data_IF_842275095927
#
_entry.id   IF_842275095927
#
_cell.length_a   1.000
_cell.length_b   1.000
_cell.length_c   1.000
_cell.angle_alpha   90.00
_cell.angle_beta   90.00
_cell.angle_gamma   90.00
#
_symmetry.space_group_name_H-M   'P 1'
#
loop_
_entity.id
_entity.type
_entity.pdbx_description
1 polymer ?
#
# COMPACT_ATOMS: atom_id res chain seq x y z
N UNK A 1 -15.32 -0.51 -9.91
CA UNK A 1 -16.44 -1.39 -8.98
C UNK A 1 -16.38 -1.80 -7.69
N UNK A 2 -17.10 -0.68 -6.50
CA UNK A 2 -16.23 -1.49 -5.21
C UNK A 2 -17.15 -2.64 -4.54
N UNK A 3 -16.63 -3.64 -4.62
CA UNK A 3 -17.28 -5.27 -4.39
C UNK A 3 -18.12 -5.20 -3.04
N UNK A 4 -17.38 -4.53 -2.54
CA UNK A 4 -17.55 -4.58 -1.00
C UNK A 4 -19.07 -3.73 -0.89
N UNK A 5 -18.96 -2.71 -1.44
CA UNK A 5 -19.97 -1.64 -1.31
C UNK A 5 -21.31 -2.13 -2.13
N UNK A 6 -21.05 -2.81 -3.09
CA UNK A 6 -22.18 -3.47 -3.11
C UNK A 6 -23.05 -4.79 -2.75
N UNK A 7 -21.86 -5.64 -1.65
CA UNK A 7 -23.06 -6.81 -1.40
C UNK A 7 -22.78 -5.41 0.51
N UNK A 8 -22.61 -4.75 0.47
CA UNK A 8 -23.16 -4.03 1.70
C UNK A 8 -24.53 -3.44 1.78
N UNK A 9 -24.69 -2.63 0.39
CA UNK A 9 -26.19 -2.18 0.06
C UNK A 9 -27.19 -3.27 -0.01
N UNK A 10 -26.92 -4.65 -1.15
CA UNK A 10 -27.60 -5.65 -0.85
C UNK A 10 -28.19 -5.87 0.48
N UNK A 11 -27.34 -5.98 1.24
CA UNK A 11 -27.89 -7.31 2.88
C UNK A 11 -28.74 -5.80 3.51
N UNK A 12 -28.78 -4.34 3.22
CA UNK A 12 -29.61 -3.48 3.75
C UNK A 12 -30.57 -3.36 3.08
N UNK A 13 -30.77 -3.37 1.58
CA UNK A 13 -31.90 -3.96 1.55
C UNK A 13 -32.88 -5.53 1.60
N UNK A 14 -32.19 -6.37 1.95
CA UNK A 14 -32.54 -7.92 1.66
C UNK A 14 -32.93 -7.70 3.73
N UNK A 15 -32.67 -7.16 4.51
CA UNK A 15 -32.65 -6.74 5.41
C UNK A 15 -33.94 -5.84 5.46
N UNK A 16 -34.27 -4.87 4.95
CA UNK A 16 -35.53 -3.70 5.30
C UNK A 16 -36.96 -4.36 4.33
N UNK A 17 -36.23 -5.56 3.24
CA UNK A 17 -37.54 -6.52 2.97
C UNK A 17 -37.92 -7.64 3.66
N UNK A 18 -36.93 -8.15 4.59
CA UNK A 18 -36.84 -9.40 5.32
C UNK A 18 -37.76 -8.65 6.62
N UNK A 19 -37.87 -7.35 7.23
CA UNK A 19 -38.55 -7.03 8.01
C UNK A 19 -39.72 -6.35 7.43
N UNK A 20 -40.02 -6.08 6.38
CA UNK A 20 -41.17 -5.39 5.72
C UNK A 20 -42.08 -6.96 5.83
N UNK A 21 -41.72 -8.33 5.55
CA UNK A 21 -42.32 -9.70 4.93
C UNK A 21 -42.16 -10.42 6.08
N UNK A 22 -41.59 -10.21 7.71
CA UNK A 22 -41.79 -11.19 8.37
C UNK A 22 -43.14 -11.96 8.98
N UNK A 23 -44.35 -11.41 8.07
CA UNK A 23 -45.38 -11.90 8.38
C UNK A 23 -45.90 -12.84 7.27
N UNK A 24 -45.01 -12.64 5.93
CA UNK A 24 -45.42 -13.61 4.96
C UNK A 24 -44.18 -14.38 4.25
N UNK A 25 -44.04 -15.95 4.78
CA UNK A 25 -43.10 -16.55 4.43
C UNK A 25 -42.60 -15.92 3.22
N UNK A 26 -43.70 -16.51 1.93
CA UNK A 26 -42.96 -15.83 0.43
C UNK A 26 -42.23 -15.33 0.07
N UNK A 27 -42.54 -14.49 0.71
CA UNK A 27 -41.40 -13.02 0.90
C UNK A 27 -40.40 -12.95 1.67
N UNK A 28 -40.73 -13.40 2.13
CA UNK A 28 -39.36 -13.79 3.64
C UNK A 28 -37.75 -14.20 3.51
N UNK A 29 -38.58 -15.59 2.30
CA UNK A 29 -37.43 -16.90 2.00
C UNK A 29 -36.55 -15.93 0.68
N UNK A 30 -37.07 -14.91 -0.23
CA UNK A 30 -36.24 -14.38 -0.51
C UNK A 30 -35.93 -13.28 -0.56
N UNK A 31 -36.16 -12.78 0.54
CA UNK A 31 -35.54 -11.46 1.23
C UNK A 31 -34.16 -11.76 1.95
N UNK A 32 -34.36 -12.83 2.88
CA UNK A 32 -33.01 -13.68 3.28
C UNK A 32 -32.44 -13.99 2.30
N UNK A 33 -32.37 -14.49 1.31
CA UNK A 33 -31.56 -15.38 0.10
C UNK A 33 -30.60 -13.64 -0.22
N UNK A 34 -31.22 -12.96 -0.52
CA UNK A 34 -30.97 -11.30 -0.96
C UNK A 34 -29.65 -10.89 -0.06
N UNK A 35 -30.15 -11.07 1.07
CA UNK A 35 -29.42 -10.81 2.39
C UNK A 35 -28.19 -11.70 2.06
N UNK A 36 -28.37 -12.92 2.16
CA UNK A 36 -27.04 -13.79 2.32
C UNK A 36 -26.33 -13.66 0.94
N UNK A 37 -27.10 -13.67 -0.29
CA UNK A 37 -26.07 -13.27 -1.05
C UNK A 37 -25.50 -11.78 -1.00
N UNK A 38 -25.80 -10.90 -0.47
CA UNK A 38 -25.18 -9.79 -0.53
C UNK A 38 -24.00 -10.00 0.83
N UNK A 39 -24.44 -10.90 1.90
CA UNK A 39 -22.88 -11.49 2.57
C UNK A 39 -21.70 -12.00 1.91
N UNK A 40 -22.40 -12.60 1.11
CA UNK A 40 -21.21 -13.79 0.21
C UNK A 40 -20.02 -12.14 -0.50
N UNK A 41 -21.10 -11.59 -0.80
CA UNK A 41 -20.05 -10.47 -2.49
C UNK A 41 -19.66 -9.37 -1.40
N UNK A 42 -19.69 -9.62 -0.26
CA UNK A 42 -19.07 -8.67 0.99
C UNK A 42 -17.68 -9.17 1.28
N UNK A 43 -18.33 -10.50 1.67
CA UNK A 43 -16.79 -11.63 1.67
C UNK A 43 -15.66 -11.98 0.85
N UNK A 44 -16.15 -12.02 -0.65
CA UNK A 44 -15.31 -11.89 -1.37
C UNK A 44 -14.71 -10.61 -2.27
N UNK A 45 -15.80 -9.21 -1.25
CA UNK A 45 -14.23 -8.71 -1.68
C UNK A 45 -13.42 -8.33 -0.70
N UNK A 46 -13.34 -8.35 0.35
CA UNK A 46 -12.55 -8.44 1.18
C UNK A 46 -11.95 -9.60 1.14
N UNK A 47 -11.90 -10.74 0.85
CA UNK A 47 -10.56 -11.43 0.27
C UNK A 47 -9.73 -10.96 -0.71
N UNK A 48 -10.73 -10.41 -1.68
CA UNK A 48 -9.55 -10.14 -2.71
C UNK A 48 -8.73 -8.89 -2.50
N UNK A 49 -9.11 -8.03 -1.74
CA UNK A 49 -8.14 -6.76 -1.54
C UNK A 49 -7.33 -7.67 -0.21
N UNK A 50 -7.60 -8.63 0.71
CA UNK A 50 -6.70 -9.48 1.24
C UNK A 50 -4.91 -9.99 -0.01
N UNK A 51 -6.07 -10.40 -0.95
CA UNK A 51 -5.30 -11.55 -1.48
C UNK A 51 -4.16 -10.36 -2.42
N UNK A 52 -4.30 -9.16 -2.73
CA UNK A 52 -4.13 -8.57 -3.58
C UNK A 52 -3.23 -7.71 -2.83
N UNK A 53 -3.30 -7.48 -1.29
CA UNK A 53 -2.36 -6.71 -0.31
C UNK A 53 -1.01 -7.88 -0.41
N UNK A 54 -1.35 -9.15 -0.31
CA UNK A 54 -0.67 -10.42 0.21
C UNK A 54 0.44 -10.16 -1.48
N UNK A 55 -0.15 -10.02 -2.04
CA UNK A 55 0.37 -10.08 -3.66
C UNK A 55 1.20 -9.00 -3.79
N UNK A 56 1.39 -7.63 -2.76
CA UNK A 56 2.28 -6.48 -2.73
C UNK A 56 3.50 -6.81 -2.07
N UNK A 57 2.62 -7.44 -0.98
CA UNK A 57 3.85 -7.91 0.19
C UNK A 57 5.09 -8.90 -0.37
N UNK A 58 4.30 -10.09 -1.01
CA UNK A 58 5.53 -11.08 -1.28
C UNK A 58 6.11 -10.57 -2.41
N UNK A 59 5.73 -9.46 -3.45
CA UNK A 59 6.59 -8.72 -4.12
C UNK A 59 7.66 -7.79 -3.69
N UNK A 60 7.08 -6.87 -2.55
CA UNK A 60 7.68 -6.10 -2.06
C UNK A 60 8.84 -6.55 -1.17
N UNK A 61 8.86 -7.94 -0.83
CA UNK A 61 9.93 -8.78 0.00
C UNK A 61 11.18 -9.05 -0.89
N UNK A 62 10.61 -9.74 -2.63
CA UNK A 62 11.97 -10.16 -3.42
C UNK A 62 12.33 -8.52 -3.64
N UNK A 63 11.53 -7.35 -3.63
CA UNK A 63 11.86 -6.15 -4.29
C UNK A 63 12.84 -5.70 -3.06
N UNK A 64 12.51 -5.99 -2.34
CA UNK A 64 14.06 -5.68 -0.64
C UNK A 64 15.30 -5.71 -0.85
N UNK A 65 15.37 -6.96 -1.42
CA UNK A 65 17.07 -7.81 -1.93
C UNK A 65 17.40 -7.48 -3.19
N UNK A 66 16.71 -6.94 -4.21
CA UNK A 66 16.73 -7.04 -5.14
C UNK A 66 17.00 -5.69 -5.76
N UNK A 67 16.38 -4.92 -5.10
CA UNK A 67 15.93 -3.60 -5.72
C UNK A 67 16.39 -2.26 -5.07
N UNK A 68 15.67 -2.09 -3.48
CA UNK A 68 16.04 -1.62 -2.67
C UNK A 68 17.17 -1.49 -1.58
N UNK A 69 17.58 -2.69 -1.41
CA UNK A 69 19.27 -2.22 -0.57
C UNK A 69 20.20 -2.51 -1.79
N UNK A 70 20.28 -3.02 -2.71
CA UNK A 70 21.32 -2.47 -3.95
C UNK A 70 21.24 -1.07 -3.79
N UNK A 71 20.38 -0.02 -3.84
CA UNK A 71 20.11 1.51 -4.07
C UNK A 71 20.45 2.11 -2.73
N UNK A 72 19.70 1.06 -1.94
CA UNK A 72 20.78 2.06 -0.71
C UNK A 72 21.86 1.78 -0.77
N UNK A 73 22.07 0.86 -0.84
CA UNK A 73 23.85 0.66 -0.95
C UNK A 73 24.77 1.86 -1.79
N UNK A 74 24.39 1.80 -2.98
CA UNK A 74 24.50 2.74 -3.75
C UNK A 74 24.27 4.47 -3.05
N UNK A 75 23.56 4.61 -2.92
CA UNK A 75 23.03 6.32 -2.20
C UNK A 75 24.20 6.50 -1.07
N UNK A 76 24.13 4.85 -0.18
CA UNK A 76 25.03 5.48 1.23
C UNK A 76 26.58 5.59 0.69
N UNK A 77 26.86 4.66 -0.22
CA UNK A 77 28.30 4.91 -0.84
C UNK A 77 28.53 6.37 -1.14
N UNK A 78 27.68 6.66 -1.85
CA UNK A 78 28.01 8.24 -2.76
C UNK A 78 27.62 9.33 -1.29
N UNK A 79 26.88 8.78 -0.84
CA UNK A 79 26.98 10.09 0.20
C UNK A 79 28.28 10.05 1.51
N UNK A 80 29.29 9.00 1.47
CA UNK A 80 30.16 8.93 2.22
C UNK A 80 31.30 9.55 1.10
N UNK A 81 31.39 9.35 -0.13
CA UNK A 81 32.16 9.99 -1.12
C UNK A 81 32.12 11.97 -0.80
N UNK A 82 30.94 11.91 -0.77
CA UNK A 82 30.30 13.58 -1.02
C UNK A 82 30.95 13.85 0.42
N UNK A 83 30.59 13.25 1.39
CA UNK A 83 31.15 14.05 2.91
C UNK A 83 32.99 13.65 2.94
N UNK A 84 33.31 13.37 2.42
CA UNK A 84 34.85 13.23 2.17
C UNK A 84 35.42 14.09 1.41
N UNK A 85 35.04 14.66 0.38
CA UNK A 85 35.32 14.96 -0.49
C UNK A 85 34.79 16.56 -0.84
N UNK A 86 33.25 17.14 -0.01
CA UNK A 86 33.21 18.67 -0.31
C UNK A 86 32.90 19.15 1.16
N UNK A 87 33.18 20.47 0.97
CA UNK A 87 32.56 21.44 2.44
C UNK A 87 31.67 21.03 2.51
N UNK A 88 31.12 21.63 3.78
CA UNK A 88 29.94 21.40 4.77
C UNK A 88 28.89 21.82 3.43
N UNK A 89 28.91 22.90 3.48
CA UNK A 89 27.99 23.49 2.23
C UNK A 89 27.31 22.70 1.32
N UNK A 90 28.22 22.47 0.38
CA UNK A 90 28.04 21.68 -1.02
C UNK A 90 27.96 20.26 -0.52
N UNK A 91 28.17 19.71 0.59
CA UNK A 91 28.01 18.48 1.07
C UNK A 91 26.46 18.52 1.19
N UNK A 92 25.76 19.78 2.15
CA UNK A 92 24.14 19.78 2.68
C UNK A 92 23.19 19.66 0.88
N UNK A 93 23.79 20.49 0.04
CA UNK A 93 23.09 20.67 -1.37
C UNK A 93 22.54 19.75 -1.70
N UNK A 94 24.04 18.76 -2.22
CA UNK A 94 24.64 16.95 -2.80
C UNK A 94 23.59 16.42 -1.96
N UNK A 95 23.45 16.02 -1.13
CA UNK A 95 22.76 15.32 0.08
C UNK A 95 21.21 15.60 -0.13
N UNK A 96 20.96 17.03 -0.75
CA UNK A 96 19.33 17.01 -0.68
C UNK A 96 19.34 16.55 -2.57
N UNK A 97 19.97 16.76 -3.54
CA UNK A 97 20.23 16.03 -4.66
C UNK A 97 19.99 14.55 -4.63
N UNK A 98 20.93 14.07 -3.87
CA UNK A 98 20.66 12.49 -3.64
C UNK A 98 19.50 11.94 -3.04
N UNK A 99 18.82 12.73 -2.36
CA UNK A 99 17.57 12.39 -2.07
C UNK A 99 16.34 12.25 -2.71
N UNK A 100 16.22 13.21 -3.84
CA UNK A 100 15.97 13.43 -4.94
C UNK A 100 15.72 12.06 -5.83
N UNK A 101 16.65 12.06 -6.20
CA UNK A 101 17.58 11.04 -7.21
C UNK A 101 16.93 9.65 -6.44
N UNK A 102 17.26 9.00 -5.07
CA UNK A 102 16.77 8.08 -4.65
C UNK A 102 15.23 7.92 -4.76
N UNK A 103 14.59 8.97 -4.51
CA UNK A 103 12.92 8.92 -4.56
C UNK A 103 12.85 8.57 -5.84
N UNK A 104 13.16 8.93 -6.92
CA UNK A 104 13.30 9.23 -8.40
C UNK A 104 13.43 7.72 -8.98
N UNK A 105 14.46 6.90 -8.33
CA UNK A 105 14.89 6.20 -8.81
C UNK A 105 13.65 4.53 -7.93
N UNK A 106 14.12 4.77 -6.78
CA UNK A 106 12.39 4.43 -6.26
C UNK A 106 11.33 4.06 -6.47
N UNK A 107 10.75 5.19 -7.39
CA UNK A 107 9.72 5.45 -8.17
C UNK A 107 9.41 4.80 -9.36
N UNK A 108 10.44 5.23 -10.36
CA UNK A 108 10.95 4.27 -11.53
C UNK A 108 10.53 2.66 -11.07
N UNK A 109 11.40 2.21 -10.07
CA UNK A 109 11.85 0.59 -9.80
C UNK A 109 10.49 0.20 -9.37
N UNK A 110 10.01 1.04 -8.82
CA UNK A 110 8.73 0.44 -7.64
C UNK A 110 7.68 1.10 -7.80
N UNK A 111 6.77 0.67 -9.45
CA UNK A 111 5.93 1.58 -9.64
C UNK A 111 4.62 1.05 -8.72
N UNK A 112 4.25 0.28 -8.12
CA UNK A 112 3.20 -0.11 -7.52
C UNK A 112 2.96 0.01 -5.69
N UNK A 113 4.65 1.11 -5.42
CA UNK A 113 4.28 1.98 -4.30
C UNK A 113 3.83 2.84 -4.32
N UNK A 114 2.89 3.56 -3.57
CA UNK A 114 2.44 4.65 -2.95
C UNK A 114 4.00 6.09 -2.82
N UNK A 115 3.68 7.22 -3.10
CA UNK A 115 4.49 8.34 -3.08
C UNK A 115 4.95 8.46 -1.59
N UNK A 116 4.37 8.25 -0.73
CA UNK A 116 4.08 8.38 0.56
C UNK A 116 4.53 7.27 1.19
N UNK A 117 5.19 6.07 0.97
CA UNK A 117 5.34 4.68 1.03
C UNK A 117 6.95 5.19 0.48
N UNK A 118 7.59 5.08 -0.39
CA UNK A 118 8.93 5.82 -1.54
C UNK A 118 9.29 6.54 -0.45
N UNK A 119 8.62 7.98 0.04
CA UNK A 119 8.69 9.55 1.44
C UNK A 119 9.66 8.20 2.63
N UNK A 120 9.05 7.47 2.76
CA UNK A 120 9.34 6.98 4.03
C UNK A 120 10.36 6.01 3.79
N UNK A 121 10.74 5.63 2.87
CA UNK A 121 11.92 4.58 2.68
C UNK A 121 13.29 6.00 2.78
N UNK A 122 13.14 6.71 2.00
CA UNK A 122 14.00 7.99 1.61
C UNK A 122 14.30 8.61 3.09
N UNK A 123 13.48 8.29 4.21
CA UNK A 123 13.29 9.39 5.56
C UNK A 123 14.08 8.64 6.53
N UNK A 124 14.10 7.18 6.80
CA UNK A 124 14.64 5.92 7.18
C UNK A 124 15.77 5.90 6.78
N UNK A 125 15.93 5.91 5.15
CA UNK A 125 17.57 5.61 5.00
C UNK A 125 18.40 7.22 5.23
N UNK A 126 17.68 8.31 5.37
CA UNK A 126 18.56 9.75 5.64
C UNK A 126 18.60 9.31 7.32
N UNK A 127 17.78 9.16 8.43
CA UNK A 127 17.75 8.28 9.86
C UNK A 127 19.02 7.94 9.89
N UNK A 128 19.14 6.70 9.26
CA UNK A 128 20.19 5.99 9.08
C UNK A 128 21.69 6.23 8.96
N UNK A 129 21.81 7.18 7.86
CA UNK A 129 22.77 7.86 7.37
C UNK A 129 23.03 9.04 8.66
N UNK A 130 22.51 9.70 9.09
CA UNK A 130 22.53 10.18 10.38
C UNK A 130 23.35 9.83 11.79
N UNK A 131 22.57 8.19 12.03
CA UNK A 131 23.55 7.38 12.90
C UNK A 131 24.79 7.44 13.00
N UNK A 132 24.98 7.27 11.25
CA UNK A 132 26.49 6.56 11.06
C UNK A 132 27.75 7.53 11.19
N UNK A 133 27.02 8.76 11.26
CA UNK A 133 27.73 10.11 11.03
C UNK A 133 28.50 10.58 12.50
#
# INVERSE_FOLDING_TARGET
MNLKRIGIILIFIGIAFSVFFVGNHKYLVPALTITVLGFFITLVGFLTDVKRRKDINDQLDVDIGSVIQPLISKYSNLNKEYKSQLGEKEYIQKRLEMNRGLERELKEKLPYLESREIKKIVIEFNREQDKMN
#
